data_IF_135320026492
#
_entry.id   IF_135320026492
#
_cell.length_a   1.000
_cell.length_b   1.000
_cell.length_c   1.000
_cell.angle_alpha   90.00
_cell.angle_beta   90.00
_cell.angle_gamma   90.00
#
_symmetry.space_group_name_H-M   'P 1'
#
loop_
_entity.id
_entity.type
_entity.pdbx_description
1 polymer ?
#
# COMPACT_ATOMS: atom_id res chain seq x y z
N UNK A 1 1.98 -10.30 -20.46
CA UNK A 1 1.22 -9.05 -19.38
C UNK A 1 0.50 -10.26 -18.27
N UNK A 2 0.72 -9.32 -17.65
CA UNK A 2 -0.02 -9.63 -16.08
C UNK A 2 -1.53 -9.53 -16.54
N UNK A 3 -2.63 -10.48 -16.02
CA UNK A 3 -4.22 -10.74 -16.16
C UNK A 3 -5.02 -9.16 -15.61
N UNK A 4 -5.52 -9.08 -15.79
CA UNK A 4 -6.52 -7.96 -15.23
C UNK A 4 -6.83 -8.35 -13.52
N UNK A 5 -7.25 -9.59 -13.36
CA UNK A 5 -7.30 -10.23 -12.23
C UNK A 5 -6.11 -10.42 -11.07
N UNK A 6 -4.93 -10.19 -11.33
CA UNK A 6 -3.76 -10.14 -10.87
C UNK A 6 -3.46 -8.69 -10.80
N UNK A 7 -4.20 -7.58 -11.06
CA UNK A 7 -4.13 -6.43 -10.55
C UNK A 7 -5.07 -6.30 -9.53
N UNK A 8 -6.17 -6.53 -9.60
CA UNK A 8 -7.25 -6.27 -8.70
C UNK A 8 -6.38 -7.04 -6.87
N UNK A 9 -6.25 -5.68 -6.44
CA UNK A 9 -5.89 -6.08 -4.49
C UNK A 9 -7.74 -5.85 -3.95
N UNK A 10 -7.98 -6.93 -3.28
CA UNK A 10 -9.02 -6.63 -2.49
C UNK A 10 -9.52 -5.81 -1.53
N UNK A 11 -8.42 -5.18 -0.78
CA UNK A 11 -8.35 -3.87 0.07
C UNK A 11 -7.03 -3.10 -0.48
N UNK A 12 -8.29 -1.69 -0.85
CA UNK A 12 -7.71 -0.63 -1.62
C UNK A 12 -7.40 0.34 -0.45
N UNK A 13 -6.41 1.52 -0.36
CA UNK A 13 -5.90 2.01 0.63
C UNK A 13 -6.59 3.50 0.16
N UNK A 14 -7.77 4.07 0.93
CA UNK A 14 -8.97 4.91 0.37
C UNK A 14 -7.88 6.56 1.18
N UNK A 15 -7.00 6.52 1.84
CA UNK A 15 -6.02 6.68 2.36
C UNK A 15 -5.61 8.83 1.61
N UNK A 16 -6.03 9.85 1.81
CA UNK A 16 -5.73 10.89 1.18
C UNK A 16 -4.03 11.24 1.50
N UNK A 17 -3.84 11.53 -0.58
CA UNK A 17 -1.87 11.91 0.02
C UNK A 17 -0.98 12.53 1.13
N UNK A 18 -2.20 13.61 1.30
CA UNK A 18 -1.26 14.18 3.40
C UNK A 18 -1.14 13.03 3.99
N UNK A 19 -2.22 12.45 4.40
CA UNK A 19 -2.24 11.40 5.23
C UNK A 19 -1.77 9.89 5.18
N UNK A 20 -1.45 10.02 4.34
CA UNK A 20 -0.85 8.54 3.57
C UNK A 20 1.04 8.66 3.81
N UNK A 21 1.37 10.37 3.28
CA UNK A 21 2.69 10.90 3.56
C UNK A 21 2.85 10.70 5.13
N UNK A 22 2.17 11.27 5.97
CA UNK A 22 2.11 11.65 7.12
C UNK A 22 2.17 10.06 7.95
N UNK A 23 2.14 9.01 7.70
CA UNK A 23 2.10 7.73 8.55
C UNK A 23 3.13 6.47 7.19
N UNK A 24 3.84 7.05 6.81
CA UNK A 24 4.26 6.43 5.39
C UNK A 24 5.88 6.04 6.14
N UNK A 25 6.24 6.64 7.37
CA UNK A 25 7.46 6.40 7.93
C UNK A 25 6.89 5.10 9.14
N UNK A 26 5.78 5.29 9.51
CA UNK A 26 5.56 4.42 10.34
C UNK A 26 5.23 2.91 9.68
N UNK A 27 4.23 2.99 8.57
CA UNK A 27 4.04 1.80 7.94
C UNK A 27 5.15 1.65 7.28
N UNK A 28 6.12 1.87 6.88
CA UNK A 28 7.39 1.50 6.13
C UNK A 28 8.37 0.76 7.08
N UNK A 29 8.11 0.94 8.87
CA UNK A 29 8.50 0.38 10.02
C UNK A 29 7.49 -1.02 9.87
N UNK A 30 6.97 -0.72 10.32
CA UNK A 30 5.52 -1.82 10.73
C UNK A 30 5.61 -2.95 9.80
N UNK A 31 5.09 -2.61 8.50
CA UNK A 31 5.61 -3.36 7.11
C UNK A 31 6.56 -3.83 6.52
N UNK A 32 7.24 -3.39 7.20
CA UNK A 32 9.30 -3.99 6.59
C UNK A 32 9.08 -5.46 5.34
N UNK A 33 8.88 -6.38 6.25
CA UNK A 33 8.24 -7.83 5.94
C UNK A 33 7.58 -7.94 4.74
N UNK A 34 6.80 -6.74 4.57
CA UNK A 34 5.84 -7.63 3.12
C UNK A 34 6.17 -6.32 1.83
N UNK A 35 6.90 -5.16 2.37
CA UNK A 35 7.38 -4.46 1.24
C UNK A 35 9.02 -4.93 0.81
N UNK A 36 9.43 -5.42 0.78
CA UNK A 36 10.49 -6.36 0.79
C UNK A 36 10.49 -6.77 -0.50
#
# INVERSE_FOLDING_TARGET
MPSDEDLTVPQEITLSTPWFKAVAAYMNKACEEEIK
#
